data_IF_980781163335
#
_entry.id   IF_980781163335
#
_cell.length_a   1.000
_cell.length_b   1.000
_cell.length_c   1.000
_cell.angle_alpha   90.00
_cell.angle_beta   90.00
_cell.angle_gamma   90.00
#
_symmetry.space_group_name_H-M   'P 1'
#
loop_
_entity.id
_entity.type
_entity.pdbx_description
1 polymer ?
#
# COMPACT_ATOMS: atom_id res chain seq x y z
N UNK A 1 6.81 5.85 -4.39
CA UNK A 1 5.89 4.28 -5.51
C UNK A 1 4.42 4.42 -4.04
N UNK A 2 3.34 4.21 -5.17
CA UNK A 2 2.62 4.33 -4.39
C UNK A 2 1.60 2.76 -3.87
N UNK A 3 1.25 2.58 -2.77
CA UNK A 3 0.76 1.59 -2.43
C UNK A 3 -0.75 1.26 -1.61
N UNK A 4 -1.28 0.27 -1.10
CA UNK A 4 -2.49 0.02 -0.90
C UNK A 4 -2.79 -0.39 0.52
N UNK A 5 -2.76 0.08 1.78
CA UNK A 5 -2.17 -0.72 2.91
C UNK A 5 -3.17 -1.68 3.19
N UNK A 6 -2.76 -2.63 3.14
CA UNK A 6 -4.14 -4.04 3.96
C UNK A 6 -4.14 -3.96 5.47
N UNK A 7 -3.36 -2.80 5.97
CA UNK A 7 -3.60 -3.32 7.52
C UNK A 7 -3.09 -2.18 8.08
N UNK A 8 -3.69 -1.57 9.05
CA UNK A 8 -3.47 -0.55 9.96
C UNK A 8 -2.12 -0.21 10.30
N UNK A 9 -1.44 0.57 10.01
CA UNK A 9 0.28 1.04 10.08
C UNK A 9 0.27 2.17 10.86
N UNK A 10 0.70 2.19 11.89
CA UNK A 10 0.94 3.23 12.75
C UNK A 10 2.34 4.06 12.31
N UNK A 11 1.70 5.61 12.03
CA UNK A 11 2.70 6.72 11.73
C UNK A 11 2.67 6.43 9.99
N UNK A 12 2.01 5.06 9.46
CA UNK A 12 1.59 5.39 7.79
C UNK A 12 0.42 5.52 7.52
N UNK A 13 -1.00 4.98 7.95
CA UNK A 13 -1.89 5.13 7.73
C UNK A 13 -2.92 3.76 7.76
N UNK A 14 -4.03 4.05 7.17
CA UNK A 14 -5.15 3.08 7.67
C UNK A 14 -5.58 2.06 6.84
N UNK A 15 -5.92 0.68 7.21
CA UNK A 15 -6.24 -0.18 5.85
C UNK A 15 -7.06 0.37 4.74
N UNK A 16 -6.43 0.38 3.31
CA UNK A 16 -6.99 0.26 1.93
C UNK A 16 -6.66 2.02 1.82
N UNK A 17 -6.23 2.69 2.96
CA UNK A 17 -5.25 3.60 1.85
C UNK A 17 -4.20 3.87 1.15
N UNK A 18 -3.87 4.86 0.52
CA UNK A 18 -3.12 5.14 -0.84
C UNK A 18 -1.84 6.09 -0.10
N UNK A 19 -1.08 5.45 0.38
CA UNK A 19 0.29 6.04 0.81
C UNK A 19 1.60 5.74 -0.08
N UNK A 20 2.07 7.08 -0.54
CA UNK A 20 3.63 7.26 -0.91
C UNK A 20 4.76 7.16 -0.33
N UNK A 21 5.34 5.53 -0.32
CA UNK A 21 6.31 5.12 0.09
C UNK A 21 7.46 5.10 -0.74
N UNK A 22 8.97 5.17 0.20
CA UNK A 22 10.18 5.08 -0.52
C UNK A 22 9.87 3.93 -1.28
N UNK A 23 10.81 3.37 -2.63
CA UNK A 23 10.83 2.01 -3.22
C UNK A 23 11.39 1.13 -2.74
N UNK A 24 12.03 1.27 -2.12
CA UNK A 24 12.94 0.13 -0.86
C UNK A 24 12.12 0.06 0.13
N UNK A 25 11.07 0.76 0.67
CA UNK A 25 10.30 0.18 1.93
C UNK A 25 9.32 -0.40 1.24
N UNK A 26 8.53 -0.02 0.04
CA UNK A 26 7.09 -0.95 -0.35
C UNK A 26 7.95 -2.11 -0.97
N UNK A 27 8.85 -2.25 -1.48
CA UNK A 27 9.44 -3.73 -2.69
C UNK A 27 9.96 -4.51 -1.21
N UNK A 28 10.78 -4.02 -0.31
CA UNK A 28 11.32 -4.90 0.88
C UNK A 28 10.70 -5.55 1.67
N UNK A 29 10.07 -4.61 2.23
CA UNK A 29 9.00 -4.85 3.66
C UNK A 29 7.42 -4.93 3.54
N UNK A 30 7.28 -4.08 2.74
CA UNK A 30 5.65 -3.84 2.96
C UNK A 30 5.05 -4.91 1.86
N UNK A 31 5.59 -5.03 0.65
CA UNK A 31 5.06 -6.03 0.19
C UNK A 31 5.20 -7.29 0.12
N UNK A 32 6.42 -7.77 0.57
CA UNK A 32 7.07 -9.51 1.03
C UNK A 32 5.85 -9.51 2.02
N UNK A 33 5.99 -8.80 3.45
CA UNK A 33 5.04 -9.08 4.61
C UNK A 33 3.72 -9.01 4.00
N UNK A 34 3.42 -8.39 2.87
CA UNK A 34 1.74 -8.66 2.67
C UNK A 34 1.03 -7.74 3.14
N UNK A 35 1.53 -6.62 3.87
CA UNK A 35 1.24 -5.57 4.79
C UNK A 35 0.57 -4.65 3.96
N UNK A 36 1.55 -4.56 2.33
CA UNK A 36 0.67 -3.68 1.54
C UNK A 36 0.20 -4.20 0.02
N UNK A 37 -0.30 -3.30 -0.95
CA UNK A 37 -0.04 -3.55 -2.51
C UNK A 37 0.34 -2.60 -2.76
N UNK A 38 0.93 -2.94 -4.58
CA UNK A 38 1.14 -2.13 -5.71
C UNK A 38 0.02 -1.09 -5.85
N UNK A 39 -0.23 -0.02 -5.79
CA UNK A 39 -1.71 1.00 -6.02
C UNK A 39 -1.16 1.22 -7.67
N UNK A 40 -1.84 -0.31 -8.41
CA UNK A 40 -1.50 0.27 -9.93
C UNK A 40 -3.01 0.53 -9.60
N UNK A 41 -3.35 1.22 -11.39
CA UNK A 41 -4.13 1.91 -11.90
C UNK A 41 -5.79 0.93 -11.95
N UNK A 42 -5.17 -0.52 -11.67
CA UNK A 42 -6.50 -1.50 -11.75
C UNK A 42 -6.67 -1.46 -10.48
N UNK A 43 -5.72 -1.74 -9.43
CA UNK A 43 -5.73 -1.68 -7.98
C UNK A 43 -6.73 -0.33 -7.30
N UNK A 44 -6.44 0.51 -7.90
CA UNK A 44 -7.12 2.08 -7.65
C UNK A 44 -8.36 1.44 -7.58
N UNK A 45 -9.00 1.42 -8.79
CA UNK A 45 -10.16 1.39 -9.53
C UNK A 45 -11.27 -0.03 -8.35
N UNK A 46 -10.73 -0.98 -8.19
CA UNK A 46 -10.74 -2.35 -7.43
C UNK A 46 -11.53 -1.48 -5.84
N UNK A 47 -10.20 -0.81 -6.00
CA UNK A 47 -10.37 -0.03 -4.32
C UNK A 47 -11.66 1.32 -3.81
N UNK A 48 -12.23 1.80 -5.43
CA UNK A 48 -12.56 2.91 -5.74
C UNK A 48 -14.10 3.22 -5.38
N UNK A 49 -14.79 1.84 -5.16
CA UNK A 49 -15.95 1.45 -5.38
C UNK A 49 -16.64 1.47 -3.51
#
# INVERSE_FOLDING_TARGET
MEVILKKDIHNLGYKNDIVTVKNGYGRNYLIPQGIAILATESAKKMHAE
#
